data_IF_970423921149
#
_entry.id   IF_970423921149
#
_cell.length_a   1.000
_cell.length_b   1.000
_cell.length_c   1.000
_cell.angle_alpha   90.00
_cell.angle_beta   90.00
_cell.angle_gamma   90.00
#
_symmetry.space_group_name_H-M   'P 1'
#
loop_
_entity.id
_entity.type
_entity.pdbx_description
1 polymer ?
#
# COMPACT_ATOMS: atom_id res chain seq x y z
N UNK A 1 10.47 19.08 -5.09
CA UNK A 1 11.24 17.32 -5.50
C UNK A 1 10.64 16.61 -6.20
N UNK A 2 11.26 16.05 -7.16
CA UNK A 2 11.00 14.99 -8.40
C UNK A 2 10.51 13.81 -7.86
N UNK A 3 10.22 13.19 -6.42
CA UNK A 3 9.90 11.89 -5.54
C UNK A 3 8.20 12.36 -4.98
N UNK A 4 8.12 13.85 -5.25
CA UNK A 4 6.32 14.44 -4.68
C UNK A 4 5.51 14.21 -5.95
N UNK A 5 6.26 14.51 -7.45
CA UNK A 5 5.92 14.74 -8.56
C UNK A 5 5.76 12.94 -8.93
N UNK A 6 6.85 12.02 -8.87
CA UNK A 6 6.41 10.43 -8.85
C UNK A 6 5.27 9.82 -7.59
N UNK A 7 5.50 10.67 -6.13
CA UNK A 7 4.22 9.74 -5.24
C UNK A 7 2.59 10.58 -5.88
N UNK A 8 2.88 11.63 -6.41
CA UNK A 8 1.15 12.12 -6.89
C UNK A 8 0.84 11.33 -8.47
N UNK A 9 1.75 10.89 -9.19
CA UNK A 9 1.55 10.30 -10.09
C UNK A 9 1.41 8.95 -9.94
N UNK A 10 1.56 8.12 -9.02
CA UNK A 10 2.08 7.17 -8.26
C UNK A 10 0.15 6.99 -7.60
N UNK A 11 0.07 8.22 -7.03
CA UNK A 11 -1.10 8.60 -6.44
C UNK A 11 -2.07 8.10 -7.24
N UNK A 12 -2.05 9.05 -8.67
CA UNK A 12 -3.05 9.40 -9.62
C UNK A 12 -3.10 7.75 -10.13
N UNK A 13 -2.32 6.85 -10.88
CA UNK A 13 -2.09 5.53 -11.14
C UNK A 13 -3.16 4.66 -9.98
N UNK A 14 -2.65 4.78 -8.52
CA UNK A 14 -3.57 4.00 -7.42
C UNK A 14 -4.96 4.51 -7.25
N UNK A 15 -5.53 5.64 -8.13
CA UNK A 15 -6.27 6.14 -8.12
C UNK A 15 -7.44 5.44 -9.45
N UNK A 16 -6.60 5.15 -10.06
CA UNK A 16 -7.13 4.31 -11.89
C UNK A 16 -7.30 2.67 -11.84
N UNK A 17 -6.06 2.24 -11.13
CA UNK A 17 -6.17 1.13 -10.59
C UNK A 17 -6.72 0.87 -8.80
N UNK A 18 -7.95 0.70 -9.36
CA UNK A 18 -9.20 0.33 -8.16
C UNK A 18 -8.29 0.07 -6.93
N UNK A 19 -9.17 0.39 -6.12
CA UNK A 19 -8.40 -0.02 -4.53
C UNK A 19 -8.68 -1.47 -3.97
N UNK A 20 -8.37 -2.16 -4.91
CA UNK A 20 -8.10 -3.29 -4.98
C UNK A 20 -6.78 -4.13 -5.49
N UNK A 21 -5.88 -3.27 -5.14
CA UNK A 21 -4.32 -3.29 -5.87
C UNK A 21 -4.17 -3.64 -4.25
N UNK A 22 -4.11 -2.46 -3.58
CA UNK A 22 -2.89 -2.01 -2.17
C UNK A 22 -3.69 -3.10 -0.93
N UNK A 23 -4.79 -3.52 -1.03
CA UNK A 23 -5.60 -3.59 0.07
C UNK A 23 -5.47 -5.13 0.91
N UNK A 24 -3.69 -5.69 0.78
CA UNK A 24 -4.26 -6.76 1.35
C UNK A 24 -2.52 -7.60 1.72
N UNK A 25 -1.99 -7.33 1.28
CA UNK A 25 -0.23 -7.75 1.46
C UNK A 25 0.19 -6.35 2.13
N UNK A 26 -0.31 -5.24 1.67
CA UNK A 26 0.35 -3.73 2.56
C UNK A 26 -0.60 -3.24 3.97
N UNK A 27 -1.66 -4.21 4.07
CA UNK A 27 -2.96 -3.89 5.21
C UNK A 27 -2.30 -4.19 6.51
N UNK A 28 -1.71 -5.13 6.12
CA UNK A 28 -1.40 -6.40 7.92
C UNK A 28 -0.11 -6.53 7.67
N UNK A 29 0.88 -6.36 6.70
CA UNK A 29 2.41 -6.38 7.17
C UNK A 29 3.57 -5.24 7.04
N UNK A 30 2.73 -4.42 6.25
CA UNK A 30 3.97 -3.40 5.82
C UNK A 30 3.08 -1.76 5.96
N UNK A 31 3.35 -1.12 6.98
CA UNK A 31 3.33 0.20 7.46
C UNK A 31 4.12 1.62 6.97
N UNK A 32 3.70 2.54 7.36
CA UNK A 32 4.93 3.39 7.21
C UNK A 32 6.21 3.57 8.27
N UNK A 33 5.49 2.94 9.48
CA UNK A 33 6.54 2.68 10.49
C UNK A 33 7.77 1.11 10.32
N UNK A 34 7.29 0.50 10.01
CA UNK A 34 7.81 -0.57 10.09
C UNK A 34 8.50 -1.56 8.22
N UNK A 35 8.19 -0.02 7.32
CA UNK A 35 8.47 -0.45 6.03
C UNK A 35 9.99 -0.91 5.26
N UNK A 36 10.66 -0.04 6.25
CA UNK A 36 12.38 -0.58 6.12
C UNK A 36 12.68 -1.71 6.87
N UNK A 37 11.93 -2.29 7.88
CA UNK A 37 12.01 -3.76 8.53
C UNK A 37 11.49 -4.45 7.39
N UNK A 38 10.20 -4.26 6.77
CA UNK A 38 9.84 -5.01 5.76
C UNK A 38 10.79 -5.94 4.62
N UNK A 39 11.79 -4.88 4.41
CA UNK A 39 13.11 -5.05 3.44
C UNK A 39 13.53 -6.56 3.86
N UNK A 40 13.88 -6.91 4.87
CA UNK A 40 14.52 -8.15 5.07
C UNK A 40 13.79 -9.21 5.06
N UNK A 41 12.63 -9.03 5.19
CA UNK A 41 11.54 -10.07 5.19
C UNK A 41 11.81 -11.23 4.52
N UNK A 42 11.25 -12.28 5.07
CA UNK A 42 12.08 -13.57 3.79
C UNK A 42 10.43 -13.48 3.03
N UNK A 43 8.73 -13.37 2.97
CA UNK A 43 7.84 -13.17 2.50
C UNK A 43 7.97 -13.16 1.04
N UNK A 44 7.94 -13.97 0.07
CA UNK A 44 8.17 -13.85 -1.52
C UNK A 44 7.11 -12.46 -1.96
N UNK A 45 6.08 -12.70 -1.43
CA UNK A 45 4.62 -11.75 -1.57
C UNK A 45 5.22 -10.19 -1.39
N UNK A 46 5.95 -10.15 0.31
CA UNK A 46 6.79 -9.03 0.96
C UNK A 46 7.32 -8.29 0.11
N UNK A 47 8.61 -8.85 -0.51
CA UNK A 47 9.76 -8.69 -0.92
C UNK A 47 9.13 -8.06 -2.59
N UNK A 48 8.57 -9.06 -3.25
CA UNK A 48 8.16 -8.61 -4.80
C UNK A 48 7.30 -7.05 -4.78
N UNK A 49 6.36 -6.88 -3.71
CA UNK A 49 5.52 -5.48 -2.77
C UNK A 49 6.78 -4.72 -3.22
N UNK A 50 7.95 -4.48 -1.93
CA UNK A 50 8.73 -3.88 -2.01
C UNK A 50 9.63 -2.87 -3.25
N UNK A 51 9.89 -3.99 -4.13
CA UNK A 51 10.71 -4.24 -5.08
C UNK A 51 12.32 -4.76 -5.01
N UNK A 52 11.89 -5.60 -3.83
CA UNK A 52 13.48 -6.46 -3.39
C UNK A 52 13.30 -7.28 -4.09
N UNK A 53 12.52 -7.57 -4.66
CA UNK A 53 12.41 -8.95 -5.93
C UNK A 53 11.64 -8.66 -7.44
N UNK A 54 12.07 -8.66 -8.36
CA UNK A 54 11.08 -8.20 -9.60
C UNK A 54 11.87 -6.86 -10.22
N UNK A 55 10.84 -6.96 -10.94
CA UNK A 55 11.28 -5.14 -12.55
C UNK A 55 9.62 -4.73 -12.36
N UNK A 56 8.87 -5.00 -11.67
CA UNK A 56 7.88 -3.90 -11.23
C UNK A 56 7.48 -2.57 -11.66
N UNK A 57 8.67 -1.93 -10.72
CA UNK A 57 8.64 -0.23 -10.68
C UNK A 57 9.55 0.31 -12.53
N UNK A 58 10.59 -0.51 -13.12
CA UNK A 58 10.84 -0.79 -14.55
C UNK A 58 10.07 -0.92 -15.17
N UNK A 59 8.96 -1.61 -15.03
CA UNK A 59 8.05 -1.83 -15.96
C UNK A 59 6.65 -0.59 -16.10
N UNK A 60 6.51 0.43 -15.19
CA UNK A 60 6.10 1.08 -14.99
C UNK A 60 6.82 2.12 -15.16
N UNK A 61 7.90 2.36 -15.42
CA UNK A 61 8.63 3.55 -15.67
C UNK A 61 9.17 4.24 -14.45
N UNK A 62 9.47 3.50 -13.64
CA UNK A 62 9.20 4.01 -12.15
C UNK A 62 10.58 2.72 -11.66
N UNK A 63 11.16 4.01 -10.07
CA UNK A 63 12.39 2.80 -9.51
C UNK A 63 11.64 1.64 -9.02
N UNK A 64 12.35 0.40 -9.03
CA UNK A 64 11.45 -0.66 -8.40
C UNK A 64 10.85 -0.30 -7.06
N UNK A 65 11.81 0.10 -5.99
CA UNK A 65 11.46 0.64 -4.37
C UNK A 65 10.76 1.71 -4.27
N UNK A 66 10.03 2.17 -5.61
CA UNK A 66 8.80 3.36 -5.83
C UNK A 66 7.49 2.75 -4.26
N UNK A 67 6.95 1.64 -4.27
CA UNK A 67 6.42 1.35 -3.61
C UNK A 67 6.59 1.31 -1.87
N UNK A 68 8.18 1.27 -1.44
CA UNK A 68 8.64 1.71 -0.21
C UNK A 68 8.63 3.20 -0.29
N UNK A 69 8.70 3.85 -0.89
CA UNK A 69 8.28 5.61 -0.98
C UNK A 69 6.52 6.18 -0.82
N UNK A 70 5.95 4.71 -1.41
CA UNK A 70 4.40 5.25 -1.13
C UNK A 70 4.31 5.11 0.14
N UNK A 71 4.46 3.48 0.50
CA UNK A 71 4.25 3.47 2.19
C UNK A 71 4.99 4.51 2.86
N UNK A 72 5.96 4.58 2.68
CA UNK A 72 6.86 5.61 3.78
C UNK A 72 5.95 7.58 4.08
N UNK A 73 5.26 7.47 2.33
CA UNK A 73 4.74 8.73 2.98
C UNK A 73 3.03 9.20 2.87
N UNK A 74 2.55 8.01 2.29
CA UNK A 74 1.44 7.80 2.38
C UNK A 74 0.95 6.74 3.66
N UNK A 75 1.07 6.17 4.01
CA UNK A 75 1.24 4.92 5.23
C UNK A 75 0.21 3.90 3.80
N UNK A 76 -0.21 2.67 4.90
CA UNK A 76 -1.08 1.68 4.30
C UNK A 76 -2.38 2.52 4.60
N UNK A 77 -3.04 1.10 3.75
CA UNK A 77 -4.82 1.44 3.83
C UNK A 77 -5.25 1.56 5.46
N UNK A 78 -5.05 1.23 6.14
CA UNK A 78 -5.27 1.23 7.32
C UNK A 78 -4.77 2.38 8.08
N UNK A 79 -3.66 2.68 8.06
CA UNK A 79 -3.06 4.16 8.35
C UNK A 79 -3.82 5.30 7.57
N UNK A 80 -4.37 5.32 6.36
CA UNK A 80 -4.77 6.39 5.51
C UNK A 80 -6.56 6.31 6.32
N UNK A 81 -7.27 5.50 6.11
CA UNK A 81 -8.35 5.29 6.82
C UNK A 81 -8.76 5.76 8.18
N UNK A 82 -7.84 5.05 8.95
CA UNK A 82 -7.99 5.58 10.62
C UNK A 82 -7.63 7.38 10.24
N UNK A 83 -6.63 8.18 9.68
CA UNK A 83 -6.36 9.22 9.63
C UNK A 83 -7.89 9.93 8.94
N UNK A 84 -8.56 9.48 8.28
CA UNK A 84 -9.39 10.76 7.76
C UNK A 84 -10.95 10.21 8.07
N UNK A 85 -11.20 8.66 8.17
CA UNK A 85 -12.47 7.93 8.10
C UNK A 85 -12.61 7.83 9.74
N UNK A 86 -11.52 7.05 10.30
CA UNK A 86 -11.53 6.38 11.53
C UNK A 86 -11.53 7.28 12.38
N UNK A 87 -11.14 7.07 13.70
CA UNK A 87 -10.84 7.57 15.08
C UNK A 87 -10.21 8.75 14.72
N UNK A 88 -9.08 9.01 13.98
CA UNK A 88 -8.36 10.32 13.53
C UNK A 88 -9.38 11.47 12.71
N UNK A 89 -10.33 11.04 12.34
CA UNK A 89 -11.19 11.74 11.38
C UNK A 89 -12.99 11.93 11.54
N UNK A 90 -13.56 11.28 10.58
CA UNK A 90 -15.22 11.58 11.46
C UNK A 90 -15.42 10.16 11.85
N UNK A 91 -14.66 9.48 12.40
CA UNK A 91 -14.92 8.01 13.25
C UNK A 91 -16.09 7.46 12.54
N UNK A 92 -16.15 7.11 11.36
CA UNK A 92 -16.96 5.69 10.57
C UNK A 92 -16.16 4.60 10.85
N UNK A 93 -16.81 3.42 11.66
CA UNK A 93 -16.35 2.57 11.51
C UNK A 93 -16.39 1.63 10.64
N UNK A 94 -15.53 0.79 10.13
CA UNK A 94 -14.69 0.13 9.10
C UNK A 94 -15.76 -0.79 8.27
N UNK A 95 -16.76 -1.31 8.97
CA UNK A 95 -17.77 -2.11 8.29
C UNK A 95 -17.21 -2.88 6.87
N UNK A 96 -17.83 -2.55 6.41
CA UNK A 96 -17.37 -3.05 4.54
C UNK A 96 -16.26 -3.11 4.18
N UNK A 97 -15.41 -1.56 4.52
CA UNK A 97 -14.43 -1.29 4.46
C UNK A 97 -12.80 -2.08 5.36
N UNK A 98 -13.17 -3.53 5.93
CA UNK A 98 -12.39 -4.23 6.58
C UNK A 98 -11.91 -5.17 5.51
N UNK A 99 -10.65 -5.97 5.35
CA UNK A 99 -10.43 -7.04 4.62
C UNK A 99 -11.74 -8.17 4.92
N UNK A 100 -11.95 -8.72 3.44
CA UNK A 100 -12.38 -9.80 3.68
C UNK A 100 -12.30 -10.89 4.40
N UNK A 101 -10.99 -11.61 4.76
CA UNK A 101 -10.81 -12.32 5.44
C UNK A 101 -11.55 -11.69 7.47
N UNK A 102 -11.79 -10.31 7.09
CA UNK A 102 -12.35 -9.85 9.06
C UNK A 102 -13.77 -9.34 8.64
N UNK A 103 -14.38 -10.25 7.25
CA UNK A 103 -15.81 -9.67 7.32
C UNK A 103 -16.18 -8.37 6.53
N UNK A 104 -15.20 -8.02 5.47
CA UNK A 104 -15.37 -6.86 4.53
C UNK A 104 -15.54 -7.03 3.42
N UNK A 105 -15.31 -6.18 2.16
CA UNK A 105 -15.74 -6.31 1.36
C UNK A 105 -14.17 -6.16 0.39
N UNK A 106 -12.82 -5.34 1.21
CA UNK A 106 -11.69 -5.17 0.97
C UNK A 106 -11.22 -6.30 0.17
N UNK A 107 -11.33 -7.23 -0.83
CA UNK A 107 -10.21 -8.26 -1.32
C UNK A 107 -8.59 -7.49 -1.92
N UNK A 108 -7.89 -7.59 -1.52
CA UNK A 108 -6.39 -7.60 -2.06
C UNK A 108 -6.02 -8.28 -3.35
N UNK A 109 -5.90 -8.15 -4.76
CA UNK A 109 -5.58 -8.80 -5.45
C UNK A 109 -4.04 -9.53 -4.95
N UNK A 110 -3.59 -10.57 -5.14
CA UNK A 110 -2.32 -10.61 -4.92
C UNK A 110 -0.90 -10.06 -5.59
N UNK A 111 -0.12 -9.82 -5.66
CA UNK A 111 1.17 -9.10 -5.74
C UNK A 111 1.84 -10.64 -6.35
N UNK A 112 2.04 -10.92 -7.96
CA UNK A 112 2.45 -11.99 -8.03
C UNK A 112 3.53 -11.37 -9.26
#
# INVERSE_FOLDING_TARGET
SHALAAAARALTLLSQCDSFYLGGVVAEAASSRNVDKMLSSKNPTIQRLLGVTGEMGTSLGLSDDFMVDVIKQVGNYEEVYNRHLGPGGINIPRGPNKLWNEGGLLYPMAFR
#
